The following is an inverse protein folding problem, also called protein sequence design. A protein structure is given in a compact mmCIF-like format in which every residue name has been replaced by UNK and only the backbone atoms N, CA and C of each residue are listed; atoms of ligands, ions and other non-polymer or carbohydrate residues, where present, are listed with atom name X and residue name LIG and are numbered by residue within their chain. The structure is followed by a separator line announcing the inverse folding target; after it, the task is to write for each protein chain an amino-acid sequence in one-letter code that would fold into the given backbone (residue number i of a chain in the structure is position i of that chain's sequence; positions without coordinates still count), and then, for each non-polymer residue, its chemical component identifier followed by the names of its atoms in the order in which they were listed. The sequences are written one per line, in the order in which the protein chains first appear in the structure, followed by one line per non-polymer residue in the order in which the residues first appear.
data_IF_079357946085
#
_entry.id   IF_079357946085
#
_cell.length_a   1.000
_cell.length_b   1.000
_cell.length_c   1.000
_cell.angle_alpha   90.00
_cell.angle_beta   90.00
_cell.angle_gamma   90.00
#
_symmetry.space_group_name_H-M   'P 1'
#
loop_
_entity.id
_entity.type
_entity.pdbx_description
1 polymer ?
#
# COMPACT_ATOMS: atom_id res chain seq x y z
N UNK A 1 -1.33 -13.48 0.69
CA UNK A 1 -0.22 -12.39 0.80
C UNK A 1 0.52 -12.67 2.04
N UNK A 2 -0.57 -12.82 4.06
CA UNK A 2 1.20 -13.14 4.71
C UNK A 2 1.57 -14.17 4.62
N UNK A 3 0.72 -15.45 4.02
CA UNK A 3 1.92 -16.56 4.20
C UNK A 3 3.17 -16.90 3.01
N UNK A 4 2.85 -15.91 1.73
CA UNK A 4 3.79 -15.71 0.84
C UNK A 4 4.86 -15.01 1.16
N UNK A 5 4.39 -13.46 2.58
CA UNK A 5 5.61 -13.22 3.08
C UNK A 5 6.47 -13.96 3.79
N UNK A 6 6.01 -14.99 5.00
CA UNK A 6 6.62 -15.59 6.12
C UNK A 6 7.25 -17.00 5.21
N UNK A 7 7.35 -17.25 3.63
CA UNK A 7 8.18 -18.37 3.09
C UNK A 7 8.91 -17.20 2.49
N UNK A 8 9.24 -16.32 2.44
CA UNK A 8 10.35 -15.08 1.48
C UNK A 8 11.60 -14.93 2.58
N UNK A 9 12.61 -15.06 2.10
CA UNK A 9 13.75 -14.47 2.80
C UNK A 9 13.94 -13.61 2.67
N UNK A 10 14.76 -12.43 2.96
CA UNK A 10 15.20 -10.97 2.43
C UNK A 10 16.12 -11.14 1.23
N UNK A 11 16.51 -10.38 0.43
CA UNK A 11 15.85 -8.68 0.03
C UNK A 11 14.13 -9.07 -0.39
N UNK A 12 13.33 -8.32 0.38
CA UNK A 12 12.12 -7.79 -0.16
C UNK A 12 11.32 -7.04 0.76
N UNK A 13 10.34 -6.10 -0.21
CA UNK A 13 9.54 -5.20 0.53
C UNK A 13 8.36 -5.37 0.70
N UNK A 14 7.84 -5.55 1.82
CA UNK A 14 6.67 -6.01 2.35
C UNK A 14 5.49 -4.87 1.98
N UNK A 15 4.26 -5.56 1.37
CA UNK A 15 3.06 -4.06 2.08
C UNK A 15 2.73 -3.60 3.34
N UNK A 16 3.56 -2.54 3.59
CA UNK A 16 3.27 -1.91 4.82
C UNK A 16 1.49 -1.53 5.86
N UNK A 17 0.66 -1.50 5.03
CA UNK A 17 -0.35 -1.36 5.26
C UNK A 17 -0.86 -2.62 5.94
N UNK A 18 -0.50 -4.21 5.49
CA UNK A 18 -0.81 -4.64 6.40
C UNK A 18 -0.32 -4.93 7.73
N UNK A 19 0.72 -4.28 8.21
CA UNK A 19 1.36 -4.33 9.41
C UNK A 19 0.91 -3.02 10.17
N UNK A 20 0.31 -1.75 9.46
CA UNK A 20 -0.28 -0.64 10.25
C UNK A 20 -1.64 -1.77 10.66
N UNK A 21 -2.45 -2.15 9.87
CA UNK A 21 -3.58 -2.67 10.23
C UNK A 21 -3.45 -3.64 11.46
N UNK A 22 -2.32 -4.77 11.95
CA UNK A 22 -2.46 -4.91 12.66
C UNK A 22 -2.00 -4.43 14.11
N UNK A 23 -1.25 -3.57 14.10
CA UNK A 23 -0.29 -2.08 15.10
C UNK A 23 -2.06 -1.26 15.19
N UNK A 24 -3.05 -1.35 14.62
CA UNK A 24 -3.77 -0.44 15.11
C UNK A 24 -5.14 -1.66 15.67
N UNK A 25 -5.15 -3.14 15.08
CA UNK A 25 -6.03 -3.86 15.59
C UNK A 25 -5.15 -3.42 17.03
N UNK A 26 -4.22 -3.95 17.31
CA UNK A 26 -3.53 -4.19 18.79
C UNK A 26 -3.73 -2.98 19.65
N UNK A 27 -3.73 -2.25 19.03
CA UNK A 27 -3.92 -0.43 19.72
C UNK A 27 -5.23 -0.10 20.18
N UNK A 28 -6.67 -1.00 19.66
CA UNK A 28 -8.01 -0.47 19.90
C UNK A 28 -8.11 -1.74 20.51
N UNK A 29 -7.64 -2.63 20.35
CA UNK A 29 -8.17 -4.06 21.12
C UNK A 29 -7.40 -4.58 22.47
N UNK A 30 -6.08 -3.62 22.77
CA UNK A 30 -5.48 -3.97 24.04
C UNK A 30 -5.68 -2.69 25.02
N UNK A 31 -5.82 -2.83 25.93
CA UNK A 31 -5.27 -1.20 26.94
C UNK A 31 -3.86 -1.59 27.34
N UNK A 32 -3.95 -0.11 27.33
CA UNK A 32 -2.22 -0.11 27.75
C UNK A 32 -1.82 -0.42 29.24
N UNK A 33 -2.67 -0.35 30.00
CA UNK A 33 -3.02 -0.58 31.23
C UNK A 33 -3.65 -1.46 31.91
N UNK A 34 -3.06 -2.64 32.65
CA UNK A 34 -3.78 -3.23 33.59
C UNK A 34 -4.84 -2.55 34.36
N UNK A 35 -5.68 -3.36 35.14
CA UNK A 35 -6.68 -2.95 35.97
C UNK A 35 -6.36 -2.22 37.21
N UNK A 36 -4.89 -2.80 37.47
CA UNK A 36 -4.08 -2.40 38.56
C UNK A 36 -3.29 -1.32 38.24
N UNK A 37 -3.36 -0.80 37.05
CA UNK A 37 -2.58 1.10 36.26
C UNK A 37 -1.18 0.41 36.34
N UNK A 38 -1.18 -1.13 36.24
CA UNK A 38 0.10 -1.33 35.25
C UNK A 38 0.18 -1.30 34.27
N UNK A 39 1.79 -0.90 34.01
CA UNK A 39 2.00 -1.24 32.19
C UNK A 39 1.59 -2.60 31.35
N UNK A 40 1.05 -2.81 30.49
CA UNK A 40 0.85 -3.97 30.27
C UNK A 40 1.51 -4.24 29.12
N UNK A 41 2.53 -5.25 29.68
CA UNK A 41 3.64 -5.72 28.89
C UNK A 41 3.23 -6.73 27.75
N UNK A 42 1.88 -6.84 28.03
CA UNK A 42 1.39 -8.25 26.84
C UNK A 42 1.15 -7.34 25.45
N UNK A 43 0.94 -5.72 25.41
CA UNK A 43 0.24 -5.28 24.38
C UNK A 43 1.70 -4.84 23.52
N UNK A 44 2.70 -4.28 24.42
CA UNK A 44 3.63 -4.19 24.48
C UNK A 44 4.72 -5.27 23.71
N UNK A 45 4.65 -6.56 24.08
CA UNK A 45 5.32 -7.67 23.11
C UNK A 45 4.78 -7.90 21.93
N UNK A 46 3.38 -7.46 21.65
CA UNK A 46 2.85 -7.58 20.46
C UNK A 46 3.07 -7.03 19.81
N UNK A 47 3.18 -5.45 20.20
CA UNK A 47 3.44 -4.34 19.04
C UNK A 47 4.96 -4.79 18.82
N UNK A 48 5.67 -4.90 19.54
CA UNK A 48 7.58 -5.20 19.70
C UNK A 48 7.46 -6.76 18.32
N UNK A 49 6.59 -7.64 18.62
CA UNK A 49 6.59 -8.56 17.25
C UNK A 49 6.23 -8.40 16.14
N UNK A 50 5.09 -7.62 15.83
CA UNK A 50 5.18 -6.68 14.59
C UNK A 50 6.35 -5.97 14.15
N UNK A 51 6.63 -5.22 14.80
CA UNK A 51 7.94 -4.37 14.61
C UNK A 51 9.22 -4.97 13.97
N UNK A 52 9.43 -6.26 15.25
CA UNK A 52 10.58 -6.98 14.46
C UNK A 52 10.63 -7.64 12.86
N UNK A 53 9.09 -8.23 12.48
CA UNK A 53 8.88 -8.73 11.41
C UNK A 53 9.53 -7.46 10.41
N UNK A 54 9.07 -6.35 10.60
CA UNK A 54 9.03 -5.23 9.63
C UNK A 54 10.99 -4.86 9.14
N UNK A 55 11.48 -4.66 10.54
CA UNK A 55 12.86 -4.72 11.04
C UNK A 55 13.99 -5.92 9.91
N UNK A 56 12.94 -7.14 10.16
CA UNK A 56 13.75 -8.32 9.46
C UNK A 56 13.59 -8.14 8.24
N UNK A 57 13.15 -7.51 7.62
CA UNK A 57 12.99 -7.30 5.96
C UNK A 57 13.56 -6.43 5.26
N UNK A 58 13.96 -5.09 6.28
CA UNK A 58 14.86 -3.86 6.43
C UNK A 58 16.38 -4.07 6.32
N UNK A 59 16.75 -5.27 6.92
CA UNK A 59 18.53 -5.60 7.35
C UNK A 59 18.78 -6.07 6.13
N UNK A 60 18.19 -6.43 5.15
CA UNK A 60 19.30 -6.94 3.99
C UNK A 60 18.65 -6.00 2.86
N UNK A 61 19.86 -4.99 2.41
CA UNK A 61 19.44 -4.55 1.01
C UNK A 61 19.83 -5.50 -0.46
N UNK A 62 18.81 -4.54 -1.21
CA UNK A 62 19.15 -5.40 -2.75
C UNK A 62 20.75 -5.06 -3.18
N UNK A 63 20.46 -5.71 -3.80
CA UNK A 63 22.19 -6.05 -4.88
C UNK A 63 21.86 -5.25 -6.20
N UNK A 64 21.36 -4.09 -6.22
CA UNK A 64 20.79 -3.28 -7.28
C UNK A 64 21.50 -2.19 -7.43
N UNK A 65 22.54 -1.94 -8.57
CA UNK A 65 23.63 -0.48 -8.68
C UNK A 65 22.36 0.30 -8.85
N UNK A 66 22.48 1.54 -7.56
CA UNK A 66 22.33 3.16 -7.74
C UNK A 66 22.41 3.82 -9.29
N UNK A 67 21.19 3.71 -10.15
CA UNK A 67 21.33 4.54 -11.84
C UNK A 67 21.11 5.93 -11.40
N UNK A 68 21.50 7.16 -11.15
CA UNK A 68 20.77 8.57 -10.99
C UNK A 68 20.32 9.07 -11.83
N UNK A 69 20.10 8.93 -12.98
CA UNK A 69 19.05 9.44 -14.16
C UNK A 69 17.79 8.82 -13.80
N UNK A 70 17.98 7.44 -13.71
CA UNK A 70 16.85 6.57 -13.39
C UNK A 70 15.69 6.72 -11.96
N UNK A 71 16.52 7.03 -11.15
CA UNK A 71 15.90 7.39 -9.86
C UNK A 71 15.73 8.95 -9.44
N UNK A 72 16.31 9.78 -10.65
CA UNK A 72 16.11 11.12 -10.62
C UNK A 72 14.36 11.57 -11.52
N UNK A 73 14.21 10.37 -12.95
CA UNK A 73 13.13 10.63 -13.50
C UNK A 73 12.20 9.56 -12.05
N UNK A 74 12.28 8.84 -11.45
CA UNK A 74 11.18 8.35 -10.89
C UNK A 74 10.73 9.04 -10.00
N UNK A 75 11.46 9.87 -9.34
CA UNK A 75 11.13 10.80 -8.11
C UNK A 75 10.46 12.26 -8.55
N UNK A 76 10.38 12.42 -9.98
CA UNK A 76 10.41 13.93 -10.08
C UNK A 76 8.44 13.83 -10.39
N UNK A 77 8.20 14.57 -9.02
CA UNK A 77 6.74 14.82 -9.03
C UNK A 77 6.00 15.65 -10.08
N UNK A 78 6.63 16.20 -10.68
CA UNK A 78 6.43 17.02 -12.11
C UNK A 78 5.28 15.82 -13.12
N UNK A 79 5.63 14.80 -13.17
CA UNK A 79 5.10 13.58 -13.65
C UNK A 79 3.47 13.03 -13.33
N UNK A 80 3.45 13.35 -12.12
CA UNK A 80 2.54 13.05 -11.08
C UNK A 80 1.16 14.05 -11.82
N UNK A 81 -0.02 13.02 -12.43
CA UNK A 81 -1.31 13.68 -12.46
C UNK A 81 -2.21 13.49 -11.21
N UNK A 82 -3.05 14.64 -10.52
CA UNK A 82 -4.01 13.64 -10.06
C UNK A 82 -4.94 12.82 -10.91
N UNK A 83 -6.21 12.38 -9.79
CA UNK A 83 -6.83 11.30 -10.31
C UNK A 83 -8.25 11.80 -11.37
N UNK A 84 -7.98 13.02 -11.04
CA UNK A 84 -9.47 13.96 -11.76
C UNK A 84 -8.72 13.81 -13.39
N UNK A 85 -7.50 14.66 -13.59
CA UNK A 85 -6.74 14.31 -14.70
C UNK A 85 -6.40 13.39 -15.69
N UNK A 86 -6.12 11.97 -15.05
CA UNK A 86 -5.99 11.04 -15.28
C UNK A 86 -7.32 9.86 -15.81
N UNK A 87 -8.47 10.34 -15.05
CA UNK A 87 -9.60 10.13 -15.33
C UNK A 87 -10.09 10.51 -16.30
N UNK A 88 -9.63 12.07 -16.87
CA UNK A 88 -10.67 12.57 -18.14
C UNK A 88 -9.39 12.48 -19.43
N UNK A 89 -8.16 11.80 -19.29
CA UNK A 89 -7.34 11.05 -20.66
C UNK A 89 -7.70 10.16 -20.83
N UNK A 90 -8.12 9.32 -19.84
CA UNK A 90 -8.88 7.98 -19.91
C UNK A 90 -9.69 8.20 -21.14
N UNK A 91 -10.91 8.95 -20.22
CA UNK A 91 -12.09 9.51 -21.13
C UNK A 91 -11.93 9.84 -22.42
N UNK A 92 -10.20 10.72 -22.69
CA UNK A 92 -10.26 11.01 -23.89
C UNK A 92 -9.82 9.57 -25.18
N UNK A 93 -8.94 9.12 -24.34
CA UNK A 93 -8.31 7.77 -24.93
C UNK A 93 -9.29 6.71 -25.49
N UNK A 94 -10.68 6.12 -24.50
CA UNK A 94 -11.33 5.44 -24.77
C UNK A 94 -12.35 6.20 -24.10
N UNK A 95 -13.50 6.85 -25.39
CA UNK A 95 -14.41 7.47 -24.90
C UNK A 95 -15.73 6.38 -24.60
N UNK A 96 -16.27 6.60 -23.58
CA UNK A 96 -17.46 5.95 -23.30
C UNK A 96 -18.62 6.20 -24.16
N UNK A 97 -18.39 4.93 -25.37
CA UNK A 97 -19.20 4.39 -26.42
C UNK A 97 -20.79 5.09 -25.90
N UNK A 98 -21.73 6.04 -26.38
CA UNK A 98 -22.72 5.92 -26.29
C UNK A 98 -23.53 4.66 -26.49
N UNK A 99 -24.21 3.60 -25.43
CA UNK A 99 -24.53 2.52 -25.81
C UNK A 99 -26.14 3.09 -26.04
N UNK A 100 -26.23 3.86 -26.48
CA UNK A 100 -28.15 4.52 -26.60
C UNK A 100 -27.94 5.33 -27.69
N UNK A 101 -27.05 5.35 -28.90
CA UNK A 101 -27.49 6.51 -29.80
C UNK A 101 -27.48 5.61 -31.29
N UNK A 102 -28.31 4.53 -31.71
CA UNK A 102 -28.72 4.27 -32.98
C UNK A 102 -29.75 4.84 -32.91
N UNK A 103 -29.70 5.15 -34.48
CA UNK A 103 -30.44 6.23 -34.71
C UNK A 103 -31.97 5.33 -35.12
N UNK A 104 -32.95 6.10 -34.76
CA UNK A 104 -34.22 4.99 -35.27
C UNK A 104 -34.81 6.25 -36.16
N UNK A 105 -34.39 6.79 -37.32
CA UNK A 105 -35.17 7.40 -38.38
C UNK A 105 -35.66 6.26 -39.10
N UNK A 106 -36.60 6.73 -39.80
CA UNK A 106 -37.40 5.91 -40.90
C UNK A 106 -38.68 4.91 -40.63
N UNK A 107 -39.64 5.10 -41.08
CA UNK A 107 -40.93 4.65 -42.03
C UNK A 107 -41.04 3.09 -41.96
N UNK A 108 -42.28 2.51 -42.05
CA UNK A 108 -43.42 3.44 -42.59
C UNK A 108 -44.26 2.45 -41.73
#
# INVERSE_FOLDING_TARGET
MREALHRCDPPCIPYLGMYLTDLSFIEEGTPDFTPDRLLNFSKMRMIAHVIREIRHFQQTPYKIDHIPKVTSYLLDTSLLLDDDELYQKSLQIEPRSSRLSAPNTANV
#
